data_IF_385960591786
#
_entry.id   IF_385960591786
#
_cell.length_a   1.000
_cell.length_b   1.000
_cell.length_c   1.000
_cell.angle_alpha   90.00
_cell.angle_beta   90.00
_cell.angle_gamma   90.00
#
_symmetry.space_group_name_H-M   'P 1'
#
loop_
_entity.id
_entity.type
_entity.pdbx_description
1 polymer ?
#
# COMPACT_ATOMS: atom_id res chain seq x y z
N UNK A 1 -1.76 -11.84 -11.61
CA UNK A 1 -0.30 -11.42 -11.33
C UNK A 1 0.35 -12.55 -10.13
N UNK A 2 0.63 -13.06 -10.03
CA UNK A 2 1.25 -13.86 -8.95
C UNK A 2 2.35 -12.99 -7.50
N UNK A 3 1.98 -14.02 -6.35
CA UNK A 3 2.39 -13.21 -5.01
C UNK A 3 3.70 -12.61 -4.69
N UNK A 4 4.75 -13.42 -5.87
CA UNK A 4 5.98 -12.78 -5.84
C UNK A 4 6.13 -11.24 -6.00
N UNK A 5 5.20 -11.02 -7.76
CA UNK A 5 4.98 -9.98 -8.01
C UNK A 5 4.22 -8.65 -7.71
N UNK A 6 3.08 -9.21 -6.72
CA UNK A 6 2.13 -8.77 -5.88
C UNK A 6 3.15 -8.06 -4.73
N UNK A 7 4.04 -9.07 -4.26
CA UNK A 7 5.08 -8.30 -3.47
C UNK A 7 5.86 -7.44 -3.53
N UNK A 8 6.41 -7.66 -4.66
CA UNK A 8 7.50 -6.62 -5.36
C UNK A 8 6.88 -5.46 -5.46
N UNK A 9 5.96 -5.69 -5.80
CA UNK A 9 4.57 -3.95 -6.08
C UNK A 9 4.32 -3.00 -5.26
N UNK A 10 3.41 -3.79 -4.29
CA UNK A 10 3.17 -3.17 -2.91
C UNK A 10 4.85 -2.72 -2.50
N UNK A 11 5.71 -3.51 -2.53
CA UNK A 11 6.68 -2.95 -2.05
C UNK A 11 7.54 -1.57 -2.82
N UNK A 12 7.93 -1.40 -3.73
CA UNK A 12 7.57 -0.47 -4.80
C UNK A 12 6.62 0.61 -4.60
N UNK A 13 5.75 0.71 -4.29
CA UNK A 13 4.36 1.19 -4.50
C UNK A 13 4.58 2.00 -2.44
N UNK A 14 4.97 1.06 -1.86
CA UNK A 14 5.25 1.65 -0.02
C UNK A 14 6.23 3.00 -0.13
N UNK A 15 7.18 2.57 -0.88
CA UNK A 15 8.58 3.14 -1.07
C UNK A 15 8.48 4.44 -2.13
N UNK A 16 7.91 4.15 -3.09
CA UNK A 16 7.47 5.52 -3.54
C UNK A 16 6.70 6.38 -2.70
N UNK A 17 5.56 6.42 -1.63
CA UNK A 17 4.70 6.58 -0.70
C UNK A 17 5.84 7.14 0.26
N UNK A 18 6.63 6.76 0.85
CA UNK A 18 7.54 6.69 1.91
C UNK A 18 8.90 8.30 1.29
N UNK A 19 8.82 7.95 0.04
CA UNK A 19 9.61 8.87 -0.40
C UNK A 19 8.81 10.36 -1.34
N UNK A 20 7.70 10.43 -0.60
CA UNK A 20 6.53 11.39 -1.25
C UNK A 20 6.59 11.57 -2.76
N UNK A 21 7.02 10.74 -3.51
CA UNK A 21 6.60 10.95 -4.63
C UNK A 21 5.34 10.74 -5.06
N UNK A 22 4.07 9.93 -4.49
CA UNK A 22 3.25 9.88 -4.15
C UNK A 22 2.03 11.01 -3.14
N UNK A 23 1.49 12.17 -3.79
CA UNK A 23 1.04 12.91 -2.86
C UNK A 23 -0.87 11.98 -2.63
N UNK A 24 -0.50 11.71 -1.50
CA UNK A 24 -1.86 11.05 -0.72
C UNK A 24 -2.52 11.98 -0.08
N UNK A 25 -3.41 13.13 -1.34
CA UNK A 25 -4.47 14.26 -0.87
C UNK A 25 -5.14 13.68 -0.09
N UNK A 26 -5.75 13.69 1.12
CA UNK A 26 -7.12 12.68 2.31
C UNK A 26 -6.78 11.11 1.65
N UNK A 27 -5.86 10.75 1.27
CA UNK A 27 -6.13 9.05 0.52
C UNK A 27 -5.50 8.15 1.25
N UNK A 28 -6.30 7.07 1.53
CA UNK A 28 -5.73 6.20 2.70
C UNK A 28 -4.41 5.44 1.70
N UNK A 29 -3.11 4.53 2.36
CA UNK A 29 -2.35 4.51 1.52
C UNK A 29 -3.37 2.72 1.02
N UNK A 30 -3.69 2.21 1.59
CA UNK A 30 -4.46 1.22 1.28
C UNK A 30 -5.19 1.08 -0.17
N UNK A 31 -5.80 2.35 -0.12
CA UNK A 31 -7.05 2.36 -0.99
C UNK A 31 -6.16 2.59 -2.45
N UNK A 32 -4.95 3.64 -2.27
CA UNK A 32 -4.37 3.98 -3.25
C UNK A 32 -3.25 2.38 -3.92
N UNK A 33 -2.94 1.49 -2.76
CA UNK A 33 -2.57 0.35 -3.38
C UNK A 33 -3.24 -0.55 -4.19
N UNK A 34 -4.60 -0.33 -3.46
CA UNK A 34 -5.37 -1.36 -4.19
C UNK A 34 -5.77 -0.31 -5.38
N UNK A 35 -5.81 0.64 -5.92
CA UNK A 35 -6.21 1.42 -7.17
C UNK A 35 -5.07 0.82 -8.15
N UNK A 36 -4.04 0.64 -7.74
CA UNK A 36 -2.71 0.79 -8.30
C UNK A 36 -3.05 -0.90 -8.45
N UNK A 37 -2.81 -1.51 -7.93
CA UNK A 37 -3.08 -2.94 -8.02
C UNK A 37 -4.45 -3.53 -9.21
N UNK A 38 -5.61 -2.93 -9.03
CA UNK A 38 -6.80 -3.23 -10.09
C UNK A 38 -5.97 -2.53 -11.01
N UNK A 39 -5.52 -1.67 -11.26
CA UNK A 39 -5.18 -0.82 -12.77
C UNK A 39 -3.99 -1.90 -13.40
N UNK A 40 -3.27 -2.53 -12.59
CA UNK A 40 -1.83 -3.39 -13.39
C UNK A 40 -2.96 -4.42 -13.57
N UNK A 41 -3.90 -4.87 -12.79
CA UNK A 41 -4.35 -6.30 -13.19
C UNK A 41 -5.09 -6.61 -14.09
N UNK A 42 -6.20 -5.22 -14.22
CA UNK A 42 -7.25 -5.36 -14.94
C UNK A 42 -8.80 -5.91 -14.33
N UNK A 43 -8.43 -6.53 -12.68
CA UNK A 43 -9.27 -7.09 -11.97
C UNK A 43 -10.19 -6.26 -11.63
N UNK A 44 -11.23 -6.77 -9.82
CA UNK A 44 -12.01 -6.05 -10.03
C UNK A 44 -10.96 -5.36 -8.41
N UNK A 45 -11.76 -4.23 -7.76
CA UNK A 45 -11.12 -3.72 -6.74
C UNK A 45 -11.17 -4.69 -5.24
N UNK A 46 -12.11 -5.72 -5.04
CA UNK A 46 -12.07 -7.20 -4.06
C UNK A 46 -11.04 -7.92 -4.46
N UNK A 47 -10.61 -8.49 -5.96
CA UNK A 47 -9.93 -9.40 -5.91
C UNK A 47 -7.99 -8.39 -5.56
N UNK A 48 -8.26 -6.96 -5.96
CA UNK A 48 -6.94 -6.35 -5.63
C UNK A 48 -6.85 -6.62 -4.18
N UNK A 49 -8.14 -6.14 -3.11
CA UNK A 49 -8.13 -6.12 -1.96
C UNK A 49 -7.48 -7.49 -1.49
N UNK A 50 -8.57 -8.88 -1.94
CA UNK A 50 -7.73 -9.91 -1.25
C UNK A 50 -5.94 -9.95 -1.78
N UNK A 51 -5.96 -9.96 -2.43
CA UNK A 51 -4.42 -10.24 -3.48
C UNK A 51 -3.52 -9.37 -2.16
N UNK A 52 -3.78 -8.25 -2.05
CA UNK A 52 -3.01 -7.54 -0.98
C UNK A 52 -2.95 -8.45 0.44
N UNK A 53 -4.44 -8.15 0.98
CA UNK A 53 -4.38 -9.23 2.39
C UNK A 53 -4.00 -10.08 2.25
N UNK A 54 -3.87 -10.77 1.31
CA UNK A 54 -2.70 -12.57 1.13
C UNK A 54 -1.78 -12.25 0.93
N UNK A 55 -0.89 -11.07 0.24
CA UNK A 55 0.45 -10.16 0.51
C UNK A 55 0.83 -10.58 1.64
N UNK A 56 0.42 -9.53 2.28
CA UNK A 56 0.45 -9.12 3.63
C UNK A 56 0.62 -9.91 4.08
N UNK A 57 -0.23 -10.59 4.86
CA UNK A 57 -0.34 -12.07 5.24
C UNK A 57 0.90 -12.99 5.13
N UNK A 58 1.22 -13.33 4.37
CA UNK A 58 2.04 -14.12 4.29
C UNK A 58 3.49 -13.31 4.10
N UNK A 59 3.49 -11.97 3.74
CA UNK A 59 5.02 -11.48 4.39
C UNK A 59 5.00 -10.55 5.40
N UNK A 60 5.23 -10.97 6.91
CA UNK A 60 4.76 -10.11 7.78
C UNK A 60 6.11 -9.14 7.72
N UNK A 61 6.99 -8.95 7.15
CA UNK A 61 7.62 -7.83 7.43
C UNK A 61 7.01 -6.97 6.57
N UNK A 62 6.70 -7.31 5.29
CA UNK A 62 6.32 -6.16 4.23
C UNK A 62 4.76 -5.70 5.04
N UNK A 63 4.10 -6.51 5.87
CA UNK A 63 2.90 -6.09 6.59
C UNK A 63 3.42 -5.22 7.68
N UNK A 64 4.33 -5.10 8.52
CA UNK A 64 4.77 -4.30 9.16
C UNK A 64 5.20 -2.61 8.49
N UNK A 65 5.95 -2.87 7.71
CA UNK A 65 6.61 -1.60 6.34
C UNK A 65 5.40 -0.84 6.17
N UNK A 66 4.40 -1.82 5.54
CA UNK A 66 2.85 -1.17 5.46
C UNK A 66 2.10 -0.21 6.11
N UNK A 67 1.93 -1.00 7.82
CA UNK A 67 1.35 -0.74 8.78
C UNK A 67 1.86 1.05 9.23
N UNK A 68 3.13 0.74 9.31
CA UNK A 68 4.32 2.07 9.34
C UNK A 68 4.24 3.04 8.71
N UNK A 69 3.70 2.62 7.45
CA UNK A 69 4.23 3.76 6.46
C UNK A 69 2.36 4.13 6.47
N UNK A 70 1.42 3.25 6.67
CA UNK A 70 -0.45 4.10 6.83
C UNK A 70 -0.03 4.77 7.88
N UNK A 71 0.58 4.86 9.58
CA UNK A 71 0.90 5.27 10.38
C UNK A 71 1.15 6.43 10.27
N UNK A 72 2.62 6.55 9.71
CA UNK A 72 3.42 7.53 9.00
C UNK A 72 2.23 8.96 8.11
N UNK A 73 1.72 8.43 7.31
CA UNK A 73 0.70 8.75 6.45
C UNK A 73 -0.32 9.98 7.28
N UNK A 74 -1.17 8.72 8.44
CA UNK A 74 -2.20 9.10 8.99
C UNK A 74 -1.44 10.49 9.83
N UNK A 75 -0.50 9.99 11.03
CA UNK A 75 0.12 11.26 11.79
C UNK A 75 0.82 12.29 11.09
N UNK A 76 1.31 12.64 10.17
CA UNK A 76 1.62 13.54 9.59
C UNK A 76 -0.14 14.50 8.88
N UNK A 77 -0.86 13.88 7.98
CA UNK A 77 -2.34 13.91 7.91
C UNK A 77 -2.71 14.69 8.63
N UNK A 78 -2.65 14.37 10.32
CA UNK A 78 -3.15 14.96 11.47
C UNK A 78 -2.30 15.77 12.46
N UNK A 79 -1.23 16.22 11.50
CA UNK A 79 -0.29 17.73 12.07
C UNK A 79 0.16 17.21 13.70
N UNK A 80 0.63 15.93 13.66
CA UNK A 80 1.04 15.67 15.18
C UNK A 80 2.75 16.01 14.85
N UNK A 81 3.13 17.15 14.80
CA UNK A 81 4.63 17.59 14.71
C UNK A 81 5.21 16.71 16.11
N UNK A 82 6.22 16.57 16.26
CA UNK A 82 7.09 16.26 17.36
C UNK A 82 8.10 17.22 16.93
#
# INVERSE_FOLDING_TARGET
MNISQARNFIKEEIERIKKHEIELHQGCVACHVISSLKEKQGHSEQDAADLLSDTLTHDTKLNQEFIDVVEQIHMKERNMCF
#
